data_IF_164126047460
#
_entry.id   IF_164126047460
#
_cell.length_a   1.000
_cell.length_b   1.000
_cell.length_c   1.000
_cell.angle_alpha   90.00
_cell.angle_beta   90.00
_cell.angle_gamma   90.00
#
_symmetry.space_group_name_H-M   'P 1'
#
loop_
_entity.id
_entity.type
_entity.pdbx_description
1 polymer ?
#
# COMPACT_ATOMS: atom_id res chain seq x y z
N UNK A 1 -28.16 -4.68 16.78
CA UNK A 1 -28.41 -6.12 15.84
C UNK A 1 -29.00 -4.98 14.45
N UNK A 2 -28.19 -5.01 13.75
CA UNK A 2 -28.39 -4.08 12.18
C UNK A 2 -29.29 -5.04 11.67
N UNK A 3 -30.68 -4.65 11.15
CA UNK A 3 -31.92 -5.39 10.40
C UNK A 3 -31.00 -5.81 9.22
N UNK A 4 -31.01 -7.42 9.35
CA UNK A 4 -31.02 -8.39 8.82
C UNK A 4 -30.93 -8.27 6.37
N UNK A 5 -31.85 -7.21 6.69
CA UNK A 5 -32.00 -7.06 5.07
C UNK A 5 -31.20 -6.38 4.71
N UNK A 6 -30.71 -5.01 5.95
CA UNK A 6 -28.93 -4.37 5.07
C UNK A 6 -27.98 -4.72 5.08
N UNK A 7 -27.64 -5.95 5.86
CA UNK A 7 -26.48 -6.53 6.00
C UNK A 7 -26.56 -7.10 4.72
N UNK A 8 -27.47 -8.37 4.22
CA UNK A 8 -27.54 -9.21 2.82
C UNK A 8 -27.36 -8.14 1.80
N UNK A 9 -28.20 -6.57 2.07
CA UNK A 9 -27.86 -5.82 0.62
C UNK A 9 -26.10 -5.30 0.67
N UNK A 10 -25.64 -4.99 1.98
CA UNK A 10 -24.05 -4.61 1.82
C UNK A 10 -23.55 -5.68 1.39
N UNK A 11 -23.31 -7.18 2.03
CA UNK A 11 -22.93 -8.33 1.41
C UNK A 11 -22.75 -8.87 0.12
N UNK A 12 -23.91 -8.65 -0.65
CA UNK A 12 -24.30 -9.38 -1.73
C UNK A 12 -22.72 -9.28 -2.97
N UNK A 13 -22.54 -9.75 -3.65
CA UNK A 13 -21.61 -9.76 -4.25
C UNK A 13 -21.98 -9.13 -5.67
N UNK A 14 -21.42 -7.93 -5.95
CA UNK A 14 -21.88 -7.20 -7.28
C UNK A 14 -21.51 -8.03 -8.76
N UNK A 15 -22.36 -7.98 -9.55
CA UNK A 15 -22.77 -8.84 -10.92
C UNK A 15 -20.76 -9.25 -11.05
N UNK A 16 -20.40 -7.74 -11.52
CA UNK A 16 -18.64 -7.47 -11.95
C UNK A 16 -18.03 -8.51 -11.64
N UNK A 17 -18.12 -8.78 -10.43
CA UNK A 17 -17.68 -9.08 -8.65
C UNK A 17 -17.63 -10.72 -9.18
N UNK A 18 -18.37 -11.60 -9.34
CA UNK A 18 -19.11 -12.82 -9.39
C UNK A 18 -18.64 -13.24 -11.24
N UNK A 19 -18.83 -12.23 -12.24
CA UNK A 19 -18.45 -12.51 -13.54
C UNK A 19 -16.91 -12.87 -13.88
N UNK A 20 -16.14 -12.07 -12.43
CA UNK A 20 -14.57 -11.82 -13.09
C UNK A 20 -13.94 -13.12 -13.15
N UNK A 21 -13.06 -13.08 -14.28
CA UNK A 21 -12.30 -14.48 -14.32
C UNK A 21 -10.87 -13.63 -14.21
N UNK A 22 -10.08 -14.34 -13.14
CA UNK A 22 -8.98 -14.15 -13.17
C UNK A 22 -7.40 -14.53 -13.80
N UNK A 23 -7.78 -15.54 -14.61
CA UNK A 23 -7.27 -16.58 -14.96
C UNK A 23 -6.32 -15.99 -16.35
N UNK A 24 -6.90 -15.46 -17.12
CA UNK A 24 -6.71 -14.55 -18.78
C UNK A 24 -5.79 -13.35 -18.31
N UNK A 25 -6.40 -12.64 -16.93
CA UNK A 25 -5.12 -11.64 -16.61
C UNK A 25 -4.12 -12.00 -15.86
N UNK A 26 -4.22 -13.45 -14.83
CA UNK A 26 -2.75 -13.86 -14.65
C UNK A 26 -2.29 -14.44 -15.39
N UNK A 27 -2.60 -14.62 -17.05
CA UNK A 27 -1.90 -15.91 -17.54
C UNK A 27 -0.86 -14.33 -18.59
N UNK A 28 -1.66 -13.32 -18.94
CA UNK A 28 -1.02 -11.83 -19.26
C UNK A 28 0.18 -11.83 -18.00
N UNK A 29 -0.42 -10.99 -17.46
CA UNK A 29 0.91 -11.03 -16.34
C UNK A 29 1.90 -11.37 -16.25
N UNK A 30 1.84 -12.97 -15.97
CA UNK A 30 3.14 -14.06 -15.90
C UNK A 30 3.80 -13.66 -17.14
N UNK A 31 3.18 -13.21 -18.65
CA UNK A 31 3.99 -13.20 -20.13
C UNK A 31 4.60 -12.15 -20.19
N UNK A 32 3.65 -11.46 -20.03
CA UNK A 32 4.38 -9.99 -19.99
C UNK A 32 4.45 -8.87 -19.23
N UNK A 33 4.38 -9.25 -18.08
CA UNK A 33 4.02 -8.62 -16.51
C UNK A 33 5.64 -8.42 -16.13
N UNK A 34 7.16 -8.81 -16.66
CA UNK A 34 8.19 -8.62 -16.53
C UNK A 34 8.48 -7.63 -17.21
N UNK A 35 7.78 -7.68 -18.60
CA UNK A 35 8.34 -6.80 -19.77
C UNK A 35 7.76 -5.21 -18.81
N UNK A 36 6.54 -5.41 -18.74
CA UNK A 36 5.87 -4.24 -18.48
C UNK A 36 6.64 -3.23 -16.77
N UNK A 37 6.80 -4.44 -15.92
CA UNK A 37 7.62 -3.89 -14.56
C UNK A 37 8.73 -3.27 -14.88
N UNK A 38 9.79 -3.77 -15.98
CA UNK A 38 10.74 -3.11 -16.36
C UNK A 38 10.97 -1.80 -16.95
N UNK A 39 9.61 -1.72 -18.10
CA UNK A 39 9.35 -0.45 -19.03
C UNK A 39 8.89 0.42 -18.04
N UNK A 40 7.84 0.44 -17.00
CA UNK A 40 7.19 1.33 -16.11
C UNK A 40 8.28 1.52 -15.38
N UNK A 41 8.98 0.73 -14.13
CA UNK A 41 10.06 1.50 -13.57
C UNK A 41 11.39 2.27 -14.31
N UNK A 42 11.55 1.95 -15.69
CA UNK A 42 12.67 2.47 -15.91
C UNK A 42 11.87 4.02 -16.35
N UNK A 43 10.59 4.12 -16.85
CA UNK A 43 9.90 5.60 -17.34
C UNK A 43 9.75 5.87 -16.20
N UNK A 44 9.32 5.40 -15.21
CA UNK A 44 8.98 6.42 -13.60
C UNK A 44 10.67 6.84 -13.10
N UNK A 45 11.95 6.13 -13.09
CA UNK A 45 12.88 6.29 -12.56
C UNK A 45 13.63 7.71 -13.63
N UNK A 46 13.62 7.45 -14.82
CA UNK A 46 13.58 8.28 -15.66
C UNK A 46 13.26 10.06 -15.70
N UNK A 47 11.79 10.06 -15.43
CA UNK A 47 11.38 11.34 -15.25
C UNK A 47 11.32 11.55 -13.94
N UNK A 48 11.51 11.14 -12.98
CA UNK A 48 11.95 11.38 -11.52
C UNK A 48 13.68 11.82 -11.65
N UNK A 49 14.43 11.18 -11.95
CA UNK A 49 15.62 12.33 -12.62
C UNK A 49 15.81 13.08 -13.20
N UNK A 50 15.53 13.56 -14.58
CA UNK A 50 14.77 14.17 -15.94
C UNK A 50 14.17 14.90 -14.91
N UNK A 51 12.96 14.61 -14.72
CA UNK A 51 11.91 15.51 -14.91
C UNK A 51 12.25 16.32 -13.31
N UNK A 52 12.83 15.67 -12.47
CA UNK A 52 13.48 16.91 -10.68
C UNK A 52 14.64 17.84 -11.52
N UNK A 53 15.51 17.26 -12.53
CA UNK A 53 16.68 18.54 -13.10
C UNK A 53 15.90 19.51 -14.25
N UNK A 54 15.02 19.24 -15.26
CA UNK A 54 14.25 19.73 -15.44
C UNK A 54 13.35 21.27 -14.47
N UNK A 55 12.85 20.69 -13.52
CA UNK A 55 12.02 21.62 -12.79
C UNK A 55 12.85 22.28 -12.26
N UNK A 56 14.23 21.89 -11.65
CA UNK A 56 15.52 23.36 -11.29
C UNK A 56 15.46 24.87 -11.57
N UNK A 57 15.02 24.98 -13.19
CA UNK A 57 14.60 26.04 -13.53
C UNK A 57 13.56 26.64 -14.04
N UNK A 58 12.70 26.03 -13.39
CA UNK A 58 10.98 26.30 -13.45
C UNK A 58 10.33 26.89 -12.34
N UNK A 59 9.32 27.19 -12.37
CA UNK A 59 8.81 27.72 -10.86
C UNK A 59 8.17 26.10 -10.70
N UNK A 60 7.53 26.19 -9.18
CA UNK A 60 6.94 25.26 -9.15
C UNK A 60 5.50 25.04 -9.69
N UNK A 61 4.94 24.47 -9.39
CA UNK A 61 3.35 24.31 -10.26
C UNK A 61 2.20 23.98 -8.81
N UNK A 62 1.17 25.29 -9.25
CA UNK A 62 0.27 25.63 -7.66
C UNK A 62 -0.84 24.17 -8.70
N UNK A 63 -0.73 22.72 -8.27
CA UNK A 63 -1.36 21.62 -8.82
C UNK A 63 -2.74 21.55 -7.93
N UNK A 64 -3.12 22.01 -6.69
CA UNK A 64 -3.40 22.32 -5.60
C UNK A 64 -4.95 21.19 -6.04
N UNK A 65 -6.04 22.16 -6.69
CA UNK A 65 -6.89 20.97 -7.28
C UNK A 65 -6.91 19.76 -7.67
N UNK A 66 -5.65 19.38 -8.62
CA UNK A 66 -5.89 18.13 -9.43
C UNK A 66 -5.17 17.16 -8.09
N UNK A 67 -4.22 17.35 -7.06
CA UNK A 67 -4.24 16.90 -5.93
C UNK A 67 -4.80 16.78 -4.84
N UNK A 68 -6.53 17.09 -5.36
CA UNK A 68 -7.26 17.05 -4.30
C UNK A 68 -8.05 15.92 -5.03
N UNK A 69 -8.43 16.01 -6.34
CA UNK A 69 -8.96 15.03 -6.89
C UNK A 69 -8.45 13.67 -6.79
N UNK A 70 -7.12 13.97 -7.35
CA UNK A 70 -6.37 12.97 -7.35
C UNK A 70 -6.37 11.86 -5.89
N UNK A 71 -5.66 12.88 -4.86
CA UNK A 71 -5.80 11.91 -3.42
C UNK A 71 -7.45 11.72 -3.23
N UNK A 72 -8.80 12.49 -3.59
CA UNK A 72 -10.14 12.13 -3.09
C UNK A 72 -10.25 10.65 -4.39
N UNK A 73 -10.12 10.79 -5.24
CA UNK A 73 -10.14 9.26 -6.35
C UNK A 73 -9.49 8.31 -5.20
N UNK A 74 -7.93 7.84 -4.86
CA UNK A 74 -7.50 6.92 -4.25
C UNK A 74 -8.28 6.46 -2.90
N UNK A 75 -8.41 7.53 -2.12
CA UNK A 75 -9.40 7.58 -1.01
C UNK A 75 -10.56 6.63 -1.24
N UNK A 76 -11.40 6.89 -2.31
CA UNK A 76 -12.59 6.27 -2.68
C UNK A 76 -12.44 5.06 -3.10
N UNK A 77 -11.34 4.79 -3.86
CA UNK A 77 -10.79 3.66 -4.33
C UNK A 77 -10.79 2.50 -3.08
N UNK A 78 -9.75 3.12 -2.10
CA UNK A 78 -9.16 2.60 -1.25
C UNK A 78 -10.24 1.81 -0.33
N UNK A 79 -11.13 3.35 -0.18
CA UNK A 79 -12.01 2.66 0.80
C UNK A 79 -13.06 1.59 0.56
N UNK A 80 -13.62 1.55 -1.01
CA UNK A 80 -13.96 0.31 -1.54
C UNK A 80 -14.02 -0.84 -1.20
N UNK A 81 -12.30 -0.84 -1.79
CA UNK A 81 -11.38 -2.02 -1.96
C UNK A 81 -11.81 -2.36 -0.51
N UNK A 82 -11.49 -2.10 0.66
CA UNK A 82 -11.32 -2.33 1.97
C UNK A 82 -13.00 -2.62 2.26
N UNK A 83 -13.94 -2.52 2.22
CA UNK A 83 -14.77 -2.96 2.22
C UNK A 83 -15.33 -4.32 1.66
N UNK A 84 -15.11 -4.06 0.23
CA UNK A 84 -15.03 -5.10 -0.59
C UNK A 84 -14.17 -6.81 -0.14
N UNK A 85 -12.98 -6.01 0.25
CA UNK A 85 -12.12 -7.28 0.54
C UNK A 85 -12.36 -7.66 2.45
N UNK A 86 -12.97 -7.01 3.11
CA UNK A 86 -13.73 -7.30 4.03
C UNK A 86 -14.57 -8.37 4.19
N UNK A 87 -15.51 -8.20 3.40
CA UNK A 87 -16.43 -9.17 2.67
C UNK A 87 -15.77 -10.48 2.54
N UNK A 88 -15.25 -10.81 1.50
CA UNK A 88 -14.65 -11.48 1.14
C UNK A 88 -13.66 -11.92 2.47
N UNK A 89 -12.70 -11.41 3.42
CA UNK A 89 -12.24 -11.97 4.73
C UNK A 89 -13.48 -13.03 5.73
N UNK A 90 -14.41 -12.02 5.84
CA UNK A 90 -15.23 -12.73 6.21
C UNK A 90 -16.26 -14.11 5.60
N UNK A 91 -16.20 -14.12 4.89
CA UNK A 91 -16.36 -15.35 4.52
C UNK A 91 -15.50 -16.64 4.38
N UNK A 92 -14.38 -15.81 4.09
CA UNK A 92 -13.25 -16.63 4.00
C UNK A 92 -13.21 -17.21 4.95
N UNK A 93 -12.93 -16.63 6.70
CA UNK A 93 -12.52 -16.85 7.73
C UNK A 93 -13.78 -17.29 8.61
N UNK A 94 -15.22 -17.68 8.35
CA UNK A 94 -16.21 -18.29 8.79
C UNK A 94 -16.42 -19.63 8.31
N UNK A 95 -15.40 -20.18 6.87
CA UNK A 95 -15.44 -21.21 6.51
C UNK A 95 -13.61 -21.73 7.02
N UNK A 96 -12.75 -21.02 7.03
CA UNK A 96 -11.59 -21.53 7.54
C UNK A 96 -11.42 -22.11 9.07
N UNK A 97 -10.97 -23.22 9.16
CA UNK A 97 -10.69 -23.67 10.49
C UNK A 97 -9.48 -23.57 11.31
N UNK A 98 -8.49 -22.85 10.46
CA UNK A 98 -7.45 -22.70 11.56
C UNK A 98 -6.58 -21.32 10.57
N UNK A 99 -5.50 -20.67 11.38
CA UNK A 99 -4.40 -19.64 10.47
C UNK A 99 -3.56 -20.31 9.31
N UNK A 100 -3.20 -21.58 9.47
CA UNK A 100 -2.84 -21.72 8.30
C UNK A 100 -3.63 -22.02 7.11
N UNK A 101 -4.65 -22.09 7.08
CA UNK A 101 -5.57 -21.81 6.03
C UNK A 101 -5.78 -20.65 5.66
N UNK A 102 -5.48 -19.42 6.65
CA UNK A 102 -5.13 -17.87 5.86
C UNK A 102 -4.27 -17.57 5.39
N UNK A 103 -2.93 -19.01 5.50
CA UNK A 103 -1.80 -18.35 5.08
C UNK A 103 -2.09 -19.24 3.42
N UNK A 104 -2.35 -19.91 3.43
CA UNK A 104 -2.41 -21.29 2.49
C UNK A 104 -3.64 -22.12 2.20
N UNK A 105 -4.91 -21.73 2.53
CA UNK A 105 -6.08 -22.54 2.20
C UNK A 105 -7.03 -21.97 2.41
N UNK A 106 -7.36 -20.85 1.59
CA UNK A 106 -8.69 -20.85 0.66
C UNK A 106 -8.33 -20.07 -0.54
N UNK A 107 -9.12 -20.44 -1.53
CA UNK A 107 -8.51 -20.31 -2.95
C UNK A 107 -9.30 -18.31 -2.94
N UNK A 108 -8.49 -17.98 -2.86
CA UNK A 108 -8.63 -16.09 -2.69
C UNK A 108 -8.45 -15.87 -4.54
N UNK A 109 -8.43 -16.04 -5.14
CA UNK A 109 -8.89 -16.48 -6.96
C UNK A 109 -10.24 -17.01 -7.25
N UNK A 110 -10.57 -17.81 -6.54
CA UNK A 110 -11.85 -18.72 -6.85
C UNK A 110 -12.41 -17.66 -7.93
N UNK A 111 -13.06 -18.38 -9.41
CA UNK A 111 -13.90 -17.58 -10.32
C UNK A 111 -15.25 -17.30 -9.43
N UNK A 112 -16.06 -16.32 -9.71
CA UNK A 112 -16.75 -15.76 -8.77
C UNK A 112 -17.19 -15.57 -7.09
N UNK A 113 -15.70 -15.07 -6.68
CA UNK A 113 -15.55 -14.60 -5.36
C UNK A 113 -14.85 -13.32 -5.69
N UNK A 114 -15.66 -12.54 -4.61
CA UNK A 114 -15.62 -11.26 -4.39
C UNK A 114 -13.76 -10.23 -4.38
N UNK A 115 -12.75 -11.61 -3.83
CA UNK A 115 -11.61 -10.95 -3.62
C UNK A 115 -10.88 -10.77 -5.28
N UNK A 116 -10.99 -11.63 -5.43
CA UNK A 116 -10.40 -11.81 -7.17
C UNK A 116 -9.79 -10.20 -7.88
N UNK A 117 -11.40 -9.76 -8.38
CA UNK A 117 -11.45 -8.23 -8.99
C UNK A 117 -10.78 -7.22 -8.43
N UNK A 118 -10.82 -7.50 -6.95
CA UNK A 118 -10.44 -6.38 -6.30
C UNK A 118 -8.98 -6.14 -6.03
N UNK A 119 -8.25 -7.89 -5.76
CA UNK A 119 -6.87 -7.61 -5.85
C UNK A 119 -6.25 -7.58 -7.24
N UNK A 120 -6.75 -7.50 -8.31
CA UNK A 120 -6.06 -7.07 -9.75
C UNK A 120 -6.35 -5.58 -9.70
N UNK A 121 -7.46 -4.77 -9.61
CA UNK A 121 -7.47 -3.81 -9.22
C UNK A 121 -6.31 -2.80 -8.38
N UNK A 122 -6.12 -3.26 -7.01
CA UNK A 122 -5.26 -3.41 -6.38
C UNK A 122 -3.84 -3.50 -6.76
N UNK A 123 -3.35 -4.55 -7.48
CA UNK A 123 -2.58 -4.29 -8.43
C UNK A 123 -1.87 -3.73 -9.12
N UNK A 124 -3.12 -3.44 -10.13
CA UNK A 124 -2.74 -1.97 -11.03
C UNK A 124 -2.99 -0.90 -10.39
N UNK A 125 -3.43 -0.44 -8.81
CA UNK A 125 -3.14 0.74 -8.54
C UNK A 125 -2.04 1.60 -8.01
N UNK A 126 -0.80 0.01 -8.10
CA UNK A 126 0.60 0.80 -7.52
C UNK A 126 1.15 1.00 -8.67
N UNK A 127 0.80 1.20 -9.90
CA UNK A 127 1.52 2.26 -10.75
C UNK A 127 0.85 2.85 -10.60
N UNK A 128 -0.70 3.22 -10.48
CA UNK A 128 -0.94 4.59 -10.47
C UNK A 128 -0.49 5.56 -9.75
N UNK A 129 -0.49 4.66 -8.45
CA UNK A 129 0.27 5.20 -6.76
C UNK A 129 1.61 6.06 -7.47
N UNK A 130 2.33 5.72 -8.87
CA UNK A 130 3.04 6.45 -9.51
C UNK A 130 2.95 7.90 -9.59
N UNK A 131 1.77 8.13 -10.11
CA UNK A 131 1.61 9.65 -9.29
C UNK A 131 1.55 10.61 -8.56
N UNK A 132 1.37 9.83 -7.33
CA UNK A 132 1.81 10.67 -6.32
C UNK A 132 3.68 11.36 -6.27
N UNK A 133 4.11 10.37 -7.09
CA UNK A 133 5.92 10.87 -7.43
C UNK A 133 5.31 12.14 -8.06
N UNK A 134 4.73 12.03 -9.45
CA UNK A 134 4.87 13.08 -10.66
C UNK A 134 4.37 14.37 -9.78
N UNK A 135 3.20 14.06 -8.91
CA UNK A 135 3.35 15.39 -8.44
C UNK A 135 3.85 16.05 -6.97
N UNK A 136 4.76 15.26 -6.69
CA UNK A 136 6.16 15.66 -5.68
C UNK A 136 7.05 16.26 -6.64
N UNK A 137 7.77 15.64 -7.92
CA UNK A 137 8.56 16.04 -8.87
C UNK A 137 8.31 18.10 -9.29
N UNK A 138 6.72 18.06 -9.40
CA UNK A 138 6.36 19.06 -10.18
C UNK A 138 6.05 20.07 -9.35
N UNK A 139 5.83 19.48 -7.98
CA UNK A 139 5.83 20.62 -6.88
C UNK A 139 7.49 21.32 -6.25
N UNK A 140 8.21 20.65 -6.77
CA UNK A 140 9.13 20.66 -6.01
C UNK A 140 9.60 20.57 -4.84
N UNK A 141 8.59 19.32 -4.44
CA UNK A 141 9.01 18.46 -2.96
C UNK A 141 9.68 17.54 -2.71
N UNK A 142 10.04 17.47 -1.26
CA UNK A 142 11.58 16.60 -1.42
C UNK A 142 11.38 15.14 -1.45
N UNK A 143 11.83 14.67 -2.42
CA UNK A 143 11.31 12.94 -3.41
C UNK A 143 12.55 12.11 -1.69
N UNK A 144 12.01 11.93 -1.02
CA UNK A 144 13.02 10.68 -0.50
C UNK A 144 13.01 9.17 -0.86
N UNK A 145 13.83 8.81 -0.40
CA UNK A 145 14.71 7.36 -0.78
C UNK A 145 13.07 6.31 -0.63
N UNK A 146 12.82 6.45 0.54
CA UNK A 146 11.29 5.66 1.16
C UNK A 146 10.31 5.65 0.09
N UNK A 147 10.36 7.04 -0.51
CA UNK A 147 8.83 6.80 -0.97
C UNK A 147 9.18 6.42 -3.07
N UNK A 148 10.35 6.75 -3.31
CA UNK A 148 9.94 5.93 -4.95
C UNK A 148 10.80 4.45 -4.74
N UNK A 149 11.43 4.03 -3.90
CA UNK A 149 11.86 2.75 -3.06
C UNK A 149 10.47 1.79 -3.08
N UNK A 150 9.55 2.57 -2.09
CA UNK A 150 8.41 1.59 -1.95
C UNK A 150 7.61 1.77 -3.06
N UNK A 151 7.11 2.91 -3.49
CA UNK A 151 6.19 2.67 -4.92
C UNK A 151 7.02 1.56 -6.06
N UNK A 152 8.35 1.42 -6.67
CA UNK A 152 8.95 0.74 -7.59
C UNK A 152 8.53 -0.59 -6.67
N UNK A 153 8.94 -1.06 -5.38
CA UNK A 153 8.79 -2.19 -4.87
C UNK A 153 7.59 -3.27 -4.80
N UNK A 154 6.25 -2.11 -4.51
CA UNK A 154 4.70 -2.24 -3.90
C UNK A 154 4.36 -2.92 -5.70
N UNK A 155 4.54 -2.36 -6.84
CA UNK A 155 4.53 -2.42 -8.27
C UNK A 155 4.86 -3.70 -8.46
N UNK A 156 6.14 -4.07 -8.15
CA UNK A 156 6.71 -5.29 -8.35
C UNK A 156 5.98 -6.55 -8.17
N UNK A 157 6.12 -6.30 -6.91
CA UNK A 157 4.99 -7.28 -5.51
C UNK A 157 4.23 -7.30 -5.77
N UNK A 158 3.29 -6.40 -5.89
CA UNK A 158 1.70 -6.71 -6.09
C UNK A 158 1.51 -7.25 -7.30
N UNK A 159 2.19 -7.01 -8.66
CA UNK A 159 1.95 -7.50 -9.97
C UNK A 159 1.93 -8.59 -10.14
N UNK A 160 3.50 -9.04 -9.18
CA UNK A 160 3.95 -10.41 -9.43
C UNK A 160 3.14 -11.78 -8.72
N UNK A 161 2.84 -11.36 -7.12
CA UNK A 161 1.91 -11.41 -6.45
C UNK A 161 0.82 -12.46 -6.77
N UNK A 162 0.20 -10.85 -7.55
CA UNK A 162 -1.19 -11.88 -8.12
C UNK A 162 -1.42 -12.61 -9.31
N UNK A 163 -0.42 -12.37 -10.45
CA UNK A 163 0.28 -13.25 -11.35
C UNK A 163 0.09 -14.71 -11.11
N UNK A 164 0.71 -14.82 -9.89
CA UNK A 164 0.99 -15.98 -9.31
C UNK A 164 0.42 -16.53 -8.32
N UNK A 165 -1.09 -16.13 -8.50
CA UNK A 165 -1.80 -16.22 -6.88
C UNK A 165 -1.33 -16.33 -5.75
N UNK A 166 -0.56 -15.99 -5.84
CA UNK A 166 -0.29 -15.74 -4.38
C UNK A 166 -1.36 -15.23 -3.28
N UNK A 167 -1.09 -16.50 -2.27
CA UNK A 167 -2.11 -15.90 -0.92
C UNK A 167 -1.77 -14.57 -0.06
N UNK A 168 -0.44 -14.15 -0.24
CA UNK A 168 -0.52 -13.37 0.65
C UNK A 168 -0.25 -12.19 0.19
N UNK A 169 -1.29 -11.69 -0.91
CA UNK A 169 -1.00 -10.79 -1.53
C UNK A 169 -2.39 -10.47 -1.19
N UNK A 170 -3.63 -11.17 -0.81
CA UNK A 170 -4.82 -10.82 -0.08
C UNK A 170 -4.78 -10.38 1.08
N UNK A 171 -4.01 -10.68 2.14
CA UNK A 171 -3.66 -10.33 3.45
C UNK A 171 -3.27 -8.80 3.29
N UNK A 172 -2.09 -8.60 2.60
CA UNK A 172 -0.99 -7.30 2.54
C UNK A 172 -2.36 -6.60 1.94
N UNK A 173 -2.73 -6.81 1.23
CA UNK A 173 -3.45 -5.71 -0.03
C UNK A 173 -4.77 -5.34 0.83
N UNK A 174 -5.62 -6.35 1.77
CA UNK A 174 -6.42 -5.71 2.90
C UNK A 174 -5.99 -5.00 3.80
N UNK A 175 -4.61 -4.82 4.47
CA UNK A 175 -4.15 -4.32 5.21
C UNK A 175 -3.87 -2.91 4.54
N UNK A 176 -3.42 -3.06 3.38
CA UNK A 176 -2.68 -1.65 2.55
C UNK A 176 -4.09 -0.72 2.55
N UNK A 177 -4.88 -1.24 2.00
CA UNK A 177 -6.22 -0.89 1.36
C UNK A 177 -6.78 0.53 2.59
N UNK A 178 -6.97 -0.45 3.66
CA UNK A 178 -7.48 0.52 5.19
C UNK A 178 -6.47 1.81 5.55
N UNK A 179 -4.92 1.21 5.16
CA UNK A 179 -3.80 2.33 5.68
C UNK A 179 -4.03 3.41 4.81
N UNK A 180 -4.08 3.00 3.33
CA UNK A 180 -4.60 4.14 2.05
C UNK A 180 -5.69 4.56 2.01
N UNK A 181 -7.07 4.26 2.73
CA UNK A 181 -7.70 4.92 3.13
C UNK A 181 -7.75 6.23 3.56
N UNK A 182 -7.30 5.58 5.00
CA UNK A 182 -7.00 6.62 5.88
C UNK A 182 -5.47 8.36 5.44
N UNK A 183 -4.93 7.30 5.27
CA UNK A 183 -3.46 8.25 4.29
C UNK A 183 -3.39 8.99 3.85
N UNK A 184 -4.04 8.79 2.19
CA UNK A 184 -5.03 9.73 1.30
C UNK A 184 -6.05 10.59 1.67
N UNK A 185 -7.32 10.27 2.52
CA UNK A 185 -7.99 11.30 3.44
C UNK A 185 -7.46 11.99 3.92
N UNK A 186 -6.59 11.60 4.58
CA UNK A 186 -5.87 12.79 5.43
C UNK A 186 -4.88 13.73 4.23
N UNK A 187 -4.29 13.41 3.37
CA UNK A 187 -3.57 14.54 2.15
C UNK A 187 -4.81 15.45 2.26
N UNK A 188 -5.84 14.60 1.86
CA UNK A 188 -6.79 15.58 1.39
C UNK A 188 -7.20 16.54 2.21
N UNK A 189 -7.31 16.31 3.20
CA UNK A 189 -7.88 17.02 4.41
C UNK A 189 -6.59 18.22 4.59
N UNK A 190 -5.34 18.33 4.58
CA UNK A 190 -4.16 18.88 4.41
C UNK A 190 -4.41 19.94 3.07
N UNK A 191 -4.36 19.35 2.01
CA UNK A 191 -4.42 20.04 0.79
C UNK A 191 -5.55 21.30 1.12
N UNK A 192 -7.27 20.77 1.59
CA UNK A 192 -7.73 21.89 1.71
C UNK A 192 -7.54 22.47 2.61
N UNK A 193 -6.04 22.57 3.33
CA UNK A 193 -6.10 23.85 3.91
C UNK A 193 -6.76 23.78 5.74
N UNK A 194 -6.95 22.96 6.17
CA UNK A 194 -7.05 22.44 7.35
C UNK A 194 -6.55 21.70 8.19
N UNK A 195 -6.13 22.71 9.25
CA UNK A 195 -4.82 22.63 10.55
C UNK A 195 -5.13 21.13 10.91
N UNK A 196 -4.46 20.34 10.26
CA UNK A 196 -4.69 19.37 11.41
C UNK A 196 -3.32 18.93 12.25
N UNK A 197 -3.49 18.68 13.42
CA UNK A 197 -2.36 18.04 14.48
C UNK A 197 -1.63 17.28 14.47
N UNK A 198 -0.05 17.71 14.70
CA UNK A 198 0.87 16.74 14.57
C UNK A 198 0.70 15.12 15.32
N UNK A 199 0.04 15.17 15.95
CA UNK A 199 -0.68 13.90 16.50
C UNK A 199 -0.94 13.05 15.36
N UNK A 200 -1.90 13.34 14.81
CA UNK A 200 -2.71 12.66 13.64
C UNK A 200 -1.38 12.44 12.62
N UNK A 201 -0.97 13.09 11.96
CA UNK A 201 0.41 13.06 11.48
C UNK A 201 1.46 11.28 12.05
N UNK A 202 1.66 12.02 13.07
CA UNK A 202 2.64 10.50 13.73
C UNK A 202 1.40 9.17 14.09
N UNK A 203 0.27 9.29 14.47
CA UNK A 203 -0.85 8.12 14.77
C UNK A 203 -0.83 7.34 13.61
N UNK A 204 -0.76 7.74 12.02
CA UNK A 204 -0.83 7.25 11.03
C UNK A 204 0.32 6.98 10.65
N UNK A 205 1.71 7.62 10.83
CA UNK A 205 2.62 6.91 11.00
C UNK A 205 2.92 5.64 10.85
N UNK A 206 2.47 5.52 12.66
CA UNK A 206 2.72 4.35 13.38
C UNK A 206 1.53 3.00 13.22
N UNK A 207 0.69 3.47 12.80
CA UNK A 207 -0.35 2.40 12.28
C UNK A 207 0.21 1.75 10.90
N UNK A 208 1.15 2.73 10.02
CA UNK A 208 1.58 2.39 8.73
C UNK A 208 2.85 1.31 9.41
N UNK A 209 3.70 1.52 10.17
CA UNK A 209 4.92 0.92 10.89
C UNK A 209 4.41 -0.35 11.29
N UNK A 210 3.87 -0.15 12.20
CA UNK A 210 2.19 -1.74 12.41
C UNK A 210 2.45 -2.78 11.47
N UNK A 211 1.69 -2.08 10.27
CA UNK A 211 1.14 -2.66 8.93
C UNK A 211 1.96 -3.46 8.40
N UNK A 212 3.59 -2.93 8.33
CA UNK A 212 4.53 -3.54 7.65
C UNK A 212 5.38 -4.39 8.67
N UNK A 213 4.98 -3.81 10.17
CA UNK A 213 5.88 -5.39 10.85
C UNK A 213 4.88 -6.65 10.60
N UNK A 214 3.47 -6.26 10.89
CA UNK A 214 2.79 -7.86 10.36
C UNK A 214 2.77 -8.28 8.97
N UNK A 215 3.35 -7.01 7.84
CA UNK A 215 3.11 -7.57 6.85
C UNK A 215 4.30 -8.62 6.54
N UNK A 216 5.43 -7.97 7.21
CA UNK A 216 7.25 -8.83 7.41
C UNK A 216 6.69 -10.24 7.71
N UNK A 217 6.13 -10.48 9.22
CA UNK A 217 5.78 -11.54 9.86
C UNK A 217 4.80 -12.72 8.49
N UNK A 218 4.00 -12.02 7.70
CA UNK A 218 3.28 -13.00 6.93
C UNK A 218 3.82 -13.12 6.17
N UNK A 219 5.00 -12.52 5.24
CA UNK A 219 5.82 -12.68 4.19
C UNK A 219 6.77 -13.97 4.74
N UNK A 220 7.58 -13.76 5.96
CA UNK A 220 8.91 -14.50 6.34
C UNK A 220 7.63 -16.21 7.09
N UNK A 221 6.32 -15.99 7.35
CA UNK A 221 6.05 -16.94 7.94
C UNK A 221 5.39 -18.19 6.40
N UNK A 222 5.11 -17.28 5.37
CA UNK A 222 4.68 -18.28 4.08
C UNK A 222 6.42 -18.35 3.09
N UNK A 223 7.25 -17.68 3.74
CA UNK A 223 8.52 -18.44 3.40
C UNK A 223 8.86 -19.63 4.04
N UNK A 224 8.59 -19.62 5.40
CA UNK A 224 8.66 -20.76 6.47
C UNK A 224 7.80 -21.49 5.53
N UNK A 225 6.82 -22.09 5.21
CA UNK A 225 5.93 -22.93 4.72
C UNK A 225 6.25 -23.49 3.52
N UNK A 226 6.95 -22.43 2.77
CA UNK A 226 7.58 -22.81 1.32
C UNK A 226 9.06 -23.93 1.87
N UNK A 227 9.90 -23.39 2.47
CA UNK A 227 10.80 -24.18 2.27
C UNK A 227 10.65 -25.18 3.68
N UNK A 228 9.33 -24.73 4.45
CA UNK A 228 9.59 -26.11 5.47
C UNK A 228 8.15 -26.77 5.85
N UNK A 229 7.32 -26.35 5.16
CA UNK A 229 6.45 -27.12 5.13
C UNK A 229 5.64 -27.89 4.01
N UNK A 230 5.56 -29.38 4.68
CA UNK A 230 5.28 -30.32 3.73
C UNK A 230 3.99 -29.74 2.77
N UNK A 231 3.29 -29.17 2.81
CA UNK A 231 1.90 -28.16 2.19
C UNK A 231 1.92 -27.91 1.30
N UNK A 232 1.19 -28.51 0.25
CA UNK A 232 1.29 -28.04 -0.83
C UNK A 232 0.32 -26.39 -0.62
N UNK A 233 0.85 -24.80 -0.85
CA UNK A 233 0.54 -23.57 -0.62
C UNK A 233 0.91 -23.27 -2.70
N UNK A 234 0.15 -22.35 -3.30
CA UNK A 234 0.00 -21.45 -4.37
C UNK A 234 1.62 -20.37 -4.07
N UNK A 235 2.50 -20.71 -3.91
CA UNK A 235 4.06 -20.00 -3.41
C UNK A 235 4.83 -19.91 -4.43
N UNK A 236 5.32 -18.84 -4.70
CA UNK A 236 6.73 -19.24 -6.30
C UNK A 236 7.63 -18.52 -5.01
N UNK A 237 8.92 -19.38 -5.45
CA UNK A 237 10.03 -18.73 -4.72
C UNK A 237 10.49 -16.92 -5.12
N UNK A 238 10.28 -16.67 -6.04
CA UNK A 238 10.67 -15.02 -6.45
C UNK A 238 9.43 -14.57 -5.87
N UNK A 239 8.22 -14.62 -5.55
CA UNK A 239 7.40 -13.80 -4.70
C UNK A 239 8.08 -14.27 -3.16
N UNK A 240 8.48 -15.04 -2.74
CA UNK A 240 8.84 -15.34 -1.49
C UNK A 240 9.93 -14.84 -1.37
N UNK A 241 10.68 -14.83 -1.59
CA UNK A 241 11.76 -13.92 -1.67
C UNK A 241 11.73 -12.38 -1.74
N UNK A 242 11.64 -12.07 -2.82
CA UNK A 242 11.43 -10.52 -3.13
C UNK A 242 10.44 -10.20 -2.46
N UNK A 243 9.13 -10.35 -1.70
CA UNK A 243 7.87 -10.51 -1.04
C UNK A 243 8.45 -9.67 0.69
N UNK A 244 9.77 -10.75 1.13
CA UNK A 244 10.22 -10.92 2.21
C UNK A 244 11.49 -9.98 2.49
N UNK A 245 12.14 -9.61 1.43
CA UNK A 245 12.80 -8.88 1.39
C UNK A 245 13.01 -7.50 1.22
N UNK A 246 11.67 -7.57 0.21
CA UNK A 246 10.94 -5.98 -0.08
C UNK A 246 10.11 -5.67 1.57
N UNK A 247 9.19 -6.01 2.04
CA UNK A 247 8.27 -5.98 3.01
C UNK A 247 9.35 -5.42 4.58
N UNK A 248 10.23 -6.22 4.70
CA UNK A 248 11.62 -6.25 5.62
C UNK A 248 12.40 -4.81 5.66
N UNK A 249 13.01 -4.61 4.08
CA UNK A 249 13.45 -3.58 3.80
C UNK A 249 12.53 -1.87 3.58
N UNK A 250 11.60 -1.93 3.32
CA UNK A 250 10.37 -1.05 3.76
C UNK A 250 10.42 -0.98 4.77
N UNK A 251 10.18 -1.44 5.91
CA UNK A 251 9.79 -1.56 7.33
C UNK A 251 10.72 -0.65 8.15
N UNK A 252 12.01 -1.35 7.88
CA UNK A 252 13.36 -0.47 8.62
C UNK A 252 13.74 0.81 7.86
N UNK A 253 13.00 1.64 6.42
CA UNK A 253 12.89 2.26 5.67
C UNK A 253 12.32 3.29 7.11
N UNK A 254 10.96 2.91 7.19
CA UNK A 254 9.44 3.53 7.62
C UNK A 254 10.06 3.62 9.10
N UNK A 255 10.70 3.26 10.16
CA UNK A 255 11.34 3.15 11.46
C UNK A 255 12.22 3.85 11.24
N UNK A 256 13.55 4.15 10.31
CA UNK A 256 14.31 5.57 9.93
C UNK A 256 13.55 6.69 9.82
N UNK A 257 12.36 6.46 9.14
CA UNK A 257 11.48 7.68 8.74
C UNK A 257 10.99 8.20 9.86
N UNK A 258 10.47 7.13 11.02
CA UNK A 258 9.79 7.62 11.87
C UNK A 258 10.81 8.56 13.17
N UNK A 259 11.79 7.70 13.49
CA UNK A 259 13.42 8.10 14.34
C UNK A 259 13.20 9.38 14.07
N UNK A 260 14.06 9.60 12.44
CA UNK A 260 14.31 11.23 11.83
C UNK A 260 13.10 12.57 12.11
N UNK A 261 11.87 11.57 11.72
CA UNK A 261 10.60 13.05 11.98
C UNK A 261 10.39 13.04 12.62
N UNK A 262 10.29 12.36 14.21
CA UNK A 262 9.04 12.34 14.80
C UNK A 262 10.07 13.12 16.66
N UNK A 263 11.68 11.68 16.38
CA UNK A 263 12.05 11.55 17.82
C UNK A 263 13.23 12.71 17.81
N UNK A 264 13.99 12.17 16.80
CA UNK A 264 15.17 13.49 16.67
C UNK A 264 14.80 15.12 16.44
N UNK A 265 13.76 15.05 15.46
CA UNK A 265 13.60 16.14 15.41
C UNK A 265 12.74 17.04 16.18
N UNK A 266 11.80 16.36 17.48
CA UNK A 266 11.19 16.44 18.58
C UNK A 266 12.39 17.34 19.80
N UNK A 267 13.55 16.30 19.86
CA UNK A 267 14.39 16.36 20.74
C UNK A 267 15.41 17.78 20.48
N UNK A 268 15.81 18.37 19.13
CA UNK A 268 16.18 19.33 18.69
C UNK A 268 14.96 20.65 19.31
N UNK A 269 13.95 20.64 18.83
CA UNK A 269 13.11 21.38 19.28
C UNK A 269 13.10 21.89 20.78
N UNK A 270 12.62 20.94 21.26
CA UNK A 270 12.92 20.77 22.90
C UNK A 270 14.09 21.51 23.85
N UNK A 271 15.29 21.06 22.88
CA UNK A 271 16.41 21.49 23.25
C UNK A 271 16.32 22.94 23.00
N UNK A 272 15.86 23.25 22.23
CA UNK A 272 16.26 24.75 21.60
C UNK A 272 15.19 25.79 22.15
N UNK A 273 13.72 24.95 22.83
CA UNK A 273 13.36 25.62 23.93
C UNK A 273 14.17 25.80 25.10
N UNK A 274 14.56 25.00 25.75
CA UNK A 274 15.12 24.98 27.11
C UNK A 274 16.18 26.03 26.26
N UNK A 275 17.35 26.01 25.44
CA UNK A 275 18.03 27.47 25.49
C UNK A 275 17.49 28.25 26.00
N UNK A 276 16.25 29.08 24.51
CA UNK A 276 15.97 30.15 24.51
C UNK A 276 15.25 30.28 26.51
N UNK A 277 15.14 30.29 27.05
CA UNK A 277 14.44 30.16 28.23
C UNK A 277 15.33 30.01 29.24
N UNK A 278 16.64 29.54 29.10
CA UNK A 278 17.93 29.92 29.64
C UNK A 278 18.75 31.36 29.81
N UNK A 279 18.34 31.46 28.52
CA UNK A 279 19.00 32.85 27.85
C UNK A 279 18.20 34.07 28.55
N UNK A 280 16.68 33.83 29.10
CA UNK A 280 15.98 35.07 29.30
C UNK A 280 15.91 35.09 30.71
N UNK A 281 16.73 34.25 31.40
CA UNK A 281 16.70 34.09 33.20
C UNK A 281 18.03 34.83 33.49
N UNK A 282 18.84 35.83 32.63
CA UNK A 282 20.26 36.13 32.85
C UNK A 282 19.73 37.59 31.84
#
# INVERSE_FOLDING_TARGET
MLNSTWFEVLTVPWEIETLFDPLPWQQWMRREGMILWIACTAIYLTFIFQGAKFMETRPKFELRLLLVIWNSVLTVFSMLSAWRLTIAAYELVSKAEMWNSLVCGPNYYAPGGVSAFWLLLFAFSKVAEYGDTVFIVLRKSKLILLHWFHHILTFLVGFHTFAYSNPTLFISALMNVYIHSLMYFYYVVRILGVRVPKRLSMILTTIQIIQLIIGTYVQFYAAWIYFFGGHPCELDLFGVVVGSFGYGSVCLLFIDFFVKSYIMKGNRQERSSLKVETHKDR
#
